data_IF_842361435970
#
_entry.id   IF_842361435970
#
_cell.length_a   1.000
_cell.length_b   1.000
_cell.length_c   1.000
_cell.angle_alpha   90.00
_cell.angle_beta   90.00
_cell.angle_gamma   90.00
#
_symmetry.space_group_name_H-M   'P 1'
#
loop_
_entity.id
_entity.type
_entity.pdbx_description
1 polymer ?
#
# COMPACT_ATOMS: atom_id res chain seq x y z
N UNK A 1 -1.46 -70.62 -11.03
CA UNK A 1 -0.29 -70.35 -11.72
C UNK A 1 0.63 -69.10 -10.97
N UNK A 2 1.47 -69.04 -10.05
CA UNK A 2 2.54 -67.80 -10.00
C UNK A 2 2.04 -66.79 -9.81
N UNK A 3 2.17 -65.99 -8.60
CA UNK A 3 3.12 -64.73 -8.13
C UNK A 3 4.50 -64.14 -8.41
N UNK A 4 5.02 -63.36 -8.73
CA UNK A 4 5.18 -62.28 -7.79
C UNK A 4 5.24 -60.93 -8.69
N UNK A 5 6.03 -59.61 -8.15
CA UNK A 5 6.40 -58.82 -6.82
C UNK A 5 7.76 -58.05 -7.45
N UNK A 6 7.88 -56.98 -7.01
CA UNK A 6 8.84 -55.70 -6.93
C UNK A 6 10.37 -56.15 -7.39
N UNK A 7 10.95 -55.16 -8.02
CA UNK A 7 11.75 -54.17 -6.85
C UNK A 7 11.45 -52.44 -7.96
N UNK A 8 11.71 -51.39 -7.01
CA UNK A 8 12.43 -50.76 -6.19
C UNK A 8 14.07 -50.31 -6.89
N UNK A 9 14.71 -48.91 -6.82
CA UNK A 9 15.86 -48.61 -7.14
C UNK A 9 16.38 -48.03 -8.55
N UNK A 10 16.55 -46.93 -8.76
CA UNK A 10 17.91 -46.40 -9.95
C UNK A 10 18.24 -45.40 -9.15
N UNK A 11 19.65 -45.83 -8.69
CA UNK A 11 21.06 -44.69 -8.10
C UNK A 11 21.25 -44.01 -9.44
N UNK A 12 22.09 -42.98 -8.88
CA UNK A 12 22.77 -41.81 -9.46
C UNK A 12 23.79 -42.32 -9.73
N UNK A 13 24.74 -41.87 -10.71
CA UNK A 13 26.18 -42.52 -11.82
C UNK A 13 26.97 -41.18 -11.27
N UNK A 14 28.26 -41.94 -10.40
CA UNK A 14 29.07 -41.04 -10.58
C UNK A 14 30.41 -41.00 -11.91
N UNK A 15 30.70 -40.12 -12.38
CA UNK A 15 31.14 -39.96 -13.87
C UNK A 15 32.73 -40.09 -13.37
N UNK A 16 33.65 -40.61 -14.04
CA UNK A 16 34.95 -41.10 -13.59
C UNK A 16 36.08 -40.28 -14.32
N UNK A 17 37.21 -40.26 -13.64
CA UNK A 17 38.49 -39.63 -14.15
C UNK A 17 39.08 -40.01 -15.10
N UNK A 18 39.90 -39.24 -16.04
CA UNK A 18 40.56 -39.28 -16.95
C UNK A 18 41.50 -38.79 -17.05
N UNK A 19 43.00 -38.63 -17.54
CA UNK A 19 43.83 -38.06 -16.59
C UNK A 19 45.05 -37.10 -17.46
N UNK A 20 45.88 -36.31 -16.66
CA UNK A 20 47.43 -36.37 -16.46
C UNK A 20 47.96 -35.44 -18.53
N UNK A 21 48.75 -34.68 -18.31
CA UNK A 21 50.61 -34.06 -18.40
C UNK A 21 50.80 -33.22 -17.46
N UNK A 22 52.06 -34.06 -17.39
CA UNK A 22 52.95 -33.10 -16.20
C UNK A 22 53.73 -31.54 -17.19
N UNK A 23 54.27 -30.66 -16.14
CA UNK A 23 55.57 -29.98 -16.36
C UNK A 23 55.86 -29.04 -14.67
N UNK A 24 56.91 -29.69 -14.42
CA UNK A 24 57.36 -29.03 -12.95
C UNK A 24 58.39 -28.21 -13.01
N UNK A 25 59.25 -27.87 -12.62
CA UNK A 25 59.53 -27.57 -11.51
C UNK A 25 59.45 -27.26 -9.71
N UNK A 26 59.51 -27.82 -9.01
CA UNK A 26 59.42 -26.88 -7.35
C UNK A 26 60.66 -25.88 -6.78
N UNK A 27 60.12 -25.00 -6.24
CA UNK A 27 61.24 -24.52 -5.12
C UNK A 27 59.84 -24.19 -3.90
N UNK A 28 60.90 -25.32 -2.90
CA UNK A 28 60.36 -25.25 -1.93
C UNK A 28 60.56 -23.75 -0.86
N UNK A 29 60.02 -23.22 -0.27
CA UNK A 29 60.20 -22.38 1.12
C UNK A 29 59.17 -22.26 2.16
N UNK A 30 59.14 -22.73 3.28
CA UNK A 30 58.56 -22.49 5.21
C UNK A 30 58.75 -21.15 5.36
N UNK A 31 57.56 -20.58 5.34
CA UNK A 31 58.09 -19.29 6.22
C UNK A 31 56.94 -19.40 7.01
N UNK A 32 57.26 -19.10 8.41
CA UNK A 32 56.18 -19.01 9.57
C UNK A 32 56.10 -17.64 9.47
N UNK A 33 55.01 -17.40 10.03
CA UNK A 33 54.54 -16.17 10.43
C UNK A 33 54.64 -15.80 12.01
N UNK A 34 55.08 -14.42 12.31
CA UNK A 34 55.37 -14.16 13.68
C UNK A 34 54.17 -14.04 14.38
N UNK A 35 54.33 -14.02 15.77
CA UNK A 35 53.10 -13.77 16.89
C UNK A 35 53.64 -12.39 17.24
N UNK A 36 52.71 -11.12 16.40
CA UNK A 36 52.75 -9.89 17.04
C UNK A 36 52.17 -9.82 18.36
N UNK A 37 52.66 -9.77 19.78
CA UNK A 37 52.05 -8.91 20.67
C UNK A 37 51.88 -7.26 20.50
N UNK A 38 50.98 -6.57 21.44
CA UNK A 38 50.45 -4.93 21.78
C UNK A 38 49.87 -4.27 21.58
N UNK A 39 49.09 -3.28 22.46
CA UNK A 39 48.89 -3.92 23.84
C UNK A 39 47.11 -3.26 23.92
N UNK A 40 46.67 -3.90 25.16
CA UNK A 40 45.43 -3.77 25.60
C UNK A 40 45.57 -2.32 26.15
N UNK A 41 44.65 -1.41 25.31
CA UNK A 41 44.29 0.15 25.99
C UNK A 41 42.87 -0.29 26.69
N UNK A 42 42.71 -0.17 27.92
CA UNK A 42 41.91 -0.10 29.01
C UNK A 42 41.50 1.09 28.91
N UNK A 43 40.20 1.54 28.36
CA UNK A 43 39.09 3.29 28.47
C UNK A 43 38.66 2.71 29.75
N UNK A 44 38.80 3.20 30.67
CA UNK A 44 37.71 3.32 31.97
C UNK A 44 36.81 4.46 31.36
N UNK A 45 35.62 4.17 31.44
CA UNK A 45 34.58 5.40 31.73
C UNK A 45 33.98 5.21 33.17
N UNK A 46 34.04 5.41 33.72
CA UNK A 46 33.57 6.12 34.96
C UNK A 46 33.18 7.54 34.84
N UNK A 47 31.41 7.51 34.57
CA UNK A 47 31.14 9.21 35.45
C UNK A 47 30.37 9.92 33.99
N UNK A 48 29.21 9.72 34.45
CA UNK A 48 28.58 10.87 34.53
C UNK A 48 26.78 10.14 34.06
N UNK A 49 26.12 9.60 35.51
CA UNK A 49 24.69 9.28 35.64
C UNK A 49 24.02 10.22 36.29
N UNK A 50 23.04 10.47 35.95
CA UNK A 50 21.57 11.21 36.53
C UNK A 50 21.46 12.62 36.36
N UNK A 51 20.58 13.26 36.35
CA UNK A 51 19.06 12.31 36.03
C UNK A 51 18.40 13.57 34.96
N UNK A 52 17.95 12.80 34.02
CA UNK A 52 16.64 13.22 33.33
C UNK A 52 15.20 12.13 34.48
N UNK A 53 15.09 12.61 35.33
CA UNK A 53 13.66 11.95 35.37
C UNK A 53 13.00 12.81 36.46
N UNK A 54 12.02 13.69 36.63
CA UNK A 54 11.52 14.49 37.26
C UNK A 54 10.85 15.18 35.61
N UNK A 55 9.95 14.71 35.40
CA UNK A 55 8.95 15.74 34.04
C UNK A 55 7.43 14.95 33.99
N UNK A 56 7.06 13.38 34.24
CA UNK A 56 6.23 12.77 34.11
C UNK A 56 5.75 12.02 35.46
N UNK A 57 5.40 12.77 36.21
CA UNK A 57 4.44 12.06 37.51
C UNK A 57 4.23 13.19 38.28
N UNK A 58 3.14 14.06 37.64
CA UNK A 58 2.41 15.05 38.16
C UNK A 58 1.00 15.20 36.92
N UNK A 59 0.92 14.33 36.49
CA UNK A 59 -0.73 14.12 35.54
C UNK A 59 -1.38 13.24 35.66
N UNK A 60 -1.32 12.65 36.69
CA UNK A 60 -2.54 10.92 37.08
C UNK A 60 -2.77 11.44 38.39
N UNK A 61 -3.29 12.18 38.80
CA UNK A 61 -4.06 12.23 40.44
C UNK A 61 -5.32 12.92 40.27
N UNK A 62 -5.82 13.01 39.60
CA UNK A 62 -7.22 13.62 39.25
C UNK A 62 -8.11 13.30 38.51
N UNK A 63 -8.64 12.25 38.29
CA UNK A 63 -9.64 11.50 38.62
C UNK A 63 -10.13 9.66 38.81
N UNK A 64 -10.38 9.75 39.75
CA UNK A 64 -10.46 8.54 40.15
C UNK A 64 -11.23 9.05 41.26
N UNK A 65 -12.50 8.85 41.05
CA UNK A 65 -13.80 8.88 42.09
C UNK A 65 -15.24 9.82 41.43
N UNK A 66 -15.89 8.71 40.84
CA UNK A 66 -17.05 9.05 41.07
C UNK A 66 -18.00 7.76 40.51
N UNK A 67 -18.42 6.96 41.51
CA UNK A 67 -18.92 5.54 40.95
C UNK A 67 -19.63 5.00 42.62
N UNK A 68 -20.86 5.50 42.89
CA UNK A 68 -21.90 5.08 43.66
C UNK A 68 -23.27 5.60 44.25
N UNK A 69 -24.24 5.28 43.56
CA UNK A 69 -25.07 4.62 44.51
C UNK A 69 -26.36 5.69 44.64
N UNK A 70 -28.20 4.59 44.23
CA UNK A 70 -29.21 5.09 44.64
C UNK A 70 -30.05 6.03 44.00
N UNK A 71 -31.31 5.51 43.50
CA UNK A 71 -32.21 4.51 43.80
C UNK A 71 -33.48 3.99 43.21
N UNK A 72 -33.88 2.83 43.41
CA UNK A 72 -34.87 2.11 43.50
C UNK A 72 -36.61 2.73 43.35
N UNK A 73 -37.70 3.04 42.76
CA UNK A 73 -38.94 3.03 43.18
C UNK A 73 -39.81 2.65 41.70
N UNK A 74 -40.22 1.20 41.95
CA UNK A 74 -41.48 0.90 42.03
C UNK A 74 -42.79 1.90 41.10
N UNK A 75 -43.58 0.89 40.46
CA UNK A 75 -44.80 0.77 40.50
C UNK A 75 -46.25 1.36 39.42
N UNK A 76 -46.63 0.69 38.88
CA UNK A 76 -48.00 0.24 38.07
C UNK A 76 -48.53 1.83 37.93
N UNK A 77 -49.41 1.54 36.09
CA UNK A 77 -50.50 0.87 36.07
C UNK A 77 -50.65 1.54 34.26
N UNK A 78 -51.15 0.43 33.61
CA UNK A 78 -52.20 0.26 32.34
C UNK A 78 -52.52 1.15 31.78
N UNK A 79 -53.22 1.08 30.38
CA UNK A 79 -53.71 -0.31 29.40
C UNK A 79 -54.29 0.53 27.82
N UNK A 80 -53.87 -0.76 27.19
CA UNK A 80 -55.13 -0.61 25.98
C UNK A 80 -55.06 0.26 25.42
N UNK A 81 -55.67 0.29 23.90
CA UNK A 81 -55.53 -0.55 22.75
C UNK A 81 -55.22 0.16 21.37
N UNK A 82 -55.44 -1.01 20.12
CA UNK A 82 -55.00 -0.47 18.92
C UNK A 82 -56.30 0.18 18.35
N UNK A 83 -55.95 0.89 16.98
CA UNK A 83 -57.29 1.71 15.94
C UNK A 83 -56.72 1.13 14.65
N UNK A 84 -57.52 0.28 13.84
CA UNK A 84 -57.60 -0.42 12.86
C UNK A 84 -58.21 0.31 11.86
N UNK A 85 -57.50 -0.09 10.34
CA UNK A 85 -58.38 -0.42 9.08
C UNK A 85 -58.70 1.01 8.19
N UNK A 86 -58.40 0.71 6.74
CA UNK A 86 -58.93 1.21 5.41
C UNK A 86 -60.29 0.82 4.87
N UNK A 87 -60.59 1.36 3.98
CA UNK A 87 -60.47 0.80 2.75
C UNK A 87 -60.59 1.70 1.66
N UNK A 88 -59.50 0.92 0.77
CA UNK A 88 -60.52 0.77 -1.01
C UNK A 88 -61.22 2.13 -1.61
N UNK A 89 -61.24 2.94 -2.74
CA UNK A 89 -62.01 3.08 -3.98
C UNK A 89 -61.05 2.70 -5.25
N UNK A 90 -61.95 1.77 -5.86
CA UNK A 90 -61.12 1.34 -7.25
C UNK A 90 -62.34 2.31 -8.65
N UNK A 91 -61.48 2.89 -9.40
CA UNK A 91 -62.30 2.98 -10.85
C UNK A 91 -61.28 2.89 -12.10
N UNK A 92 -61.78 2.73 -12.79
CA UNK A 92 -61.33 1.91 -13.97
C UNK A 92 -62.47 2.02 -15.36
N UNK A 93 -62.47 2.13 -16.82
CA UNK A 93 -62.04 3.00 -17.84
C UNK A 93 -62.99 3.97 -18.58
N UNK A 94 -62.12 4.73 -19.00
CA UNK A 94 -63.01 5.66 -20.40
C UNK A 94 -62.32 5.56 -21.44
N UNK A 95 -62.31 5.03 -22.92
CA UNK A 95 -61.97 5.06 -23.92
C UNK A 95 -62.63 6.69 -24.77
N UNK A 96 -61.62 7.07 -25.21
CA UNK A 96 -62.01 8.16 -25.80
C UNK A 96 -60.66 8.06 -27.46
N UNK A 97 -61.23 7.53 -28.53
CA UNK A 97 -60.26 7.81 -30.03
C UNK A 97 -61.02 9.41 -30.57
N UNK A 98 -59.62 10.56 -30.66
CA UNK A 98 -59.72 11.23 -32.03
C UNK A 98 -58.64 11.52 -32.86
N UNK A 99 -58.44 11.21 -33.95
CA UNK A 99 -57.93 11.69 -35.09
C UNK A 99 -56.63 11.79 -35.49
N UNK A 100 -56.34 11.34 -36.66
CA UNK A 100 -55.38 11.10 -37.69
C UNK A 100 -54.45 12.13 -37.67
N UNK A 101 -52.82 12.44 -37.23
CA UNK A 101 -52.15 13.61 -37.83
C UNK A 101 -51.72 13.12 -38.90
N UNK A 102 -51.36 14.43 -40.21
CA UNK A 102 -51.23 14.82 -41.21
C UNK A 102 -49.58 14.39 -41.02
N UNK A 103 -48.95 13.86 -42.39
CA UNK A 103 -48.12 13.51 -42.82
C UNK A 103 -47.13 14.68 -43.17
N UNK A 104 -46.49 15.15 -42.10
CA UNK A 104 -45.44 16.08 -42.64
C UNK A 104 -44.24 15.56 -42.98
N UNK A 105 -43.74 15.77 -43.87
CA UNK A 105 -41.86 15.75 -44.09
C UNK A 105 -41.01 16.46 -43.04
N UNK A 106 -40.64 15.92 -42.18
CA UNK A 106 -39.66 15.71 -41.66
C UNK A 106 -38.33 15.94 -42.06
N UNK A 107 -37.32 17.03 -42.44
CA UNK A 107 -35.85 17.30 -43.48
C UNK A 107 -35.11 16.07 -41.92
N UNK A 108 -34.78 15.21 -42.36
CA UNK A 108 -33.87 14.36 -41.92
C UNK A 108 -32.62 14.99 -41.26
N UNK A 109 -32.83 15.03 -39.77
CA UNK A 109 -31.56 15.60 -39.21
C UNK A 109 -30.11 15.08 -39.47
N UNK A 110 -29.43 15.72 -39.95
CA UNK A 110 -27.70 15.30 -40.71
C UNK A 110 -27.08 15.05 -39.59
N UNK A 111 -27.06 13.27 -39.76
CA UNK A 111 -26.22 12.51 -38.59
C UNK A 111 -25.07 13.06 -38.58
N UNK A 112 -25.12 13.86 -36.73
CA UNK A 112 -23.67 14.25 -36.46
C UNK A 112 -22.95 12.62 -36.37
N UNK A 113 -21.81 13.34 -37.05
CA UNK A 113 -20.64 12.43 -36.93
C UNK A 113 -20.54 11.68 -35.81
N UNK A 114 -20.90 10.92 -35.28
CA UNK A 114 -20.42 9.75 -34.48
C UNK A 114 -18.72 9.87 -34.38
N UNK A 115 -18.35 10.77 -33.27
CA UNK A 115 -16.70 10.54 -33.24
C UNK A 115 -16.78 9.18 -32.68
N UNK A 116 -16.58 7.78 -33.22
CA UNK A 116 -15.76 6.54 -32.61
C UNK A 116 -15.48 6.86 -30.81
N UNK A 117 -15.86 6.86 -29.86
CA UNK A 117 -14.70 6.59 -29.15
C UNK A 117 -13.85 6.12 -29.21
N UNK A 118 -12.43 6.98 -29.07
CA UNK A 118 -10.84 6.30 -28.88
C UNK A 118 -11.14 5.02 -27.60
N UNK A 119 -9.71 4.50 -28.34
CA UNK A 119 -9.71 2.99 -27.14
C UNK A 119 -10.03 3.43 -25.61
N UNK A 120 -11.13 2.77 -25.24
CA UNK A 120 -10.91 2.76 -23.34
C UNK A 120 -9.67 2.52 -23.24
N UNK A 121 -9.39 3.86 -22.00
CA UNK A 121 -8.44 3.68 -21.47
C UNK A 121 -8.31 2.39 -20.92
N UNK A 122 -6.93 1.60 -20.19
CA UNK A 122 -6.72 0.52 -20.53
C UNK A 122 -5.24 0.54 -19.57
N UNK A 123 -5.25 0.21 -18.41
CA UNK A 123 -4.00 -0.01 -17.98
C UNK A 123 -3.90 -0.45 -16.61
N UNK A 124 -2.52 -1.13 -15.87
CA UNK A 124 -2.43 -1.38 -14.48
C UNK A 124 -1.29 -0.69 -13.55
N UNK A 125 -1.56 -0.81 -12.48
CA UNK A 125 -0.46 -0.59 -11.48
C UNK A 125 0.11 -1.53 -10.71
N UNK A 126 1.36 -1.87 -10.40
CA UNK A 126 2.17 -2.10 -8.55
C UNK A 126 1.36 -1.44 -7.39
N UNK A 127 1.50 -2.10 -6.47
CA UNK A 127 1.28 -1.96 -5.31
C UNK A 127 2.53 -2.93 -4.31
N UNK A 128 3.60 -2.13 -3.59
CA UNK A 128 3.93 -3.04 -2.90
C UNK A 128 5.41 -2.14 -1.86
N UNK A 129 5.05 -2.57 -0.96
CA UNK A 129 4.69 -1.36 0.85
C UNK A 129 6.11 -2.38 2.03
N UNK A 130 6.38 -1.81 2.43
CA UNK A 130 7.22 -1.85 3.74
C UNK A 130 8.42 -3.42 3.36
N UNK A 131 8.83 -3.16 2.23
CA UNK A 131 10.06 -3.55 2.01
C UNK A 131 11.47 -3.93 2.75
N UNK A 132 11.66 -2.83 3.41
CA UNK A 132 12.52 -2.51 4.39
C UNK A 132 14.03 -2.96 3.79
N UNK A 133 14.89 -3.09 4.99
CA UNK A 133 16.15 -3.67 4.54
C UNK A 133 16.34 -4.50 3.55
N UNK A 134 15.46 -5.85 3.33
CA UNK A 134 15.71 -6.54 2.46
C UNK A 134 15.33 -6.76 1.30
N UNK A 135 15.11 -5.26 0.53
CA UNK A 135 15.22 -4.55 -0.45
C UNK A 135 16.88 -4.35 -1.29
N UNK A 136 17.19 -4.13 -0.33
CA UNK A 136 19.09 -4.18 -0.98
C UNK A 136 19.77 -5.13 -1.44
N UNK A 137 20.74 -4.57 -2.40
CA UNK A 137 21.58 -5.33 -3.08
C UNK A 137 21.72 -6.67 -2.69
N UNK A 138 22.18 -6.69 -1.17
CA UNK A 138 22.68 -7.82 -0.56
C UNK A 138 21.56 -9.10 -0.28
N UNK A 139 20.48 -8.63 -0.84
CA UNK A 139 19.50 -9.57 -0.80
C UNK A 139 18.89 -9.96 -1.91
N UNK A 140 19.60 -9.95 -2.96
CA UNK A 140 19.02 -10.18 -4.71
C UNK A 140 18.58 -11.62 -5.00
N UNK A 141 19.53 -12.36 -4.45
CA UNK A 141 19.37 -13.92 -5.32
C UNK A 141 18.85 -14.50 -3.78
N UNK A 142 18.02 -13.52 -2.73
CA UNK A 142 17.11 -14.35 -1.39
C UNK A 142 16.05 -14.59 -2.11
N UNK A 143 15.68 -16.14 -2.11
CA UNK A 143 14.38 -16.42 -2.91
C UNK A 143 12.86 -15.70 -2.45
N UNK A 144 13.11 -14.98 -0.80
CA UNK A 144 12.05 -15.32 0.05
C UNK A 144 11.98 -13.38 0.52
N UNK A 145 12.83 -12.67 -0.60
CA UNK A 145 12.72 -11.47 0.27
C UNK A 145 12.07 -10.65 -0.94
N UNK A 146 12.19 -8.94 -0.88
CA UNK A 146 11.31 -8.05 -2.16
C UNK A 146 12.11 -8.23 -3.51
N UNK A 147 13.37 -8.51 -4.03
CA UNK A 147 13.80 -9.08 -5.46
C UNK A 147 12.81 -10.55 -6.01
N UNK A 148 12.47 -11.35 -5.02
CA UNK A 148 11.52 -13.07 -5.39
C UNK A 148 10.45 -12.38 -5.38
N UNK A 149 10.02 -11.41 -4.49
CA UNK A 149 8.04 -10.94 -5.04
C UNK A 149 8.62 -9.92 -6.33
N UNK A 150 9.28 -9.50 -6.74
CA UNK A 150 9.48 -8.36 -8.06
C UNK A 150 9.47 -9.62 -9.15
N UNK A 151 9.98 -10.39 -8.88
CA UNK A 151 9.88 -11.81 -10.28
C UNK A 151 8.62 -12.43 -10.27
N UNK A 152 7.47 -12.30 -9.12
CA UNK A 152 6.41 -12.80 -9.22
C UNK A 152 5.90 -11.72 -10.16
N UNK A 153 5.72 -10.60 -9.21
CA UNK A 153 5.17 -9.70 -9.99
C UNK A 153 5.39 -9.30 -11.53
N UNK A 154 6.94 -9.34 -11.86
CA UNK A 154 7.31 -9.43 -13.34
C UNK A 154 6.49 -10.81 -13.99
N UNK A 155 6.60 -11.66 -13.74
CA UNK A 155 5.55 -13.11 -14.23
C UNK A 155 4.41 -12.49 -14.63
N UNK A 156 3.40 -12.16 -13.05
CA UNK A 156 2.24 -11.57 -13.30
C UNK A 156 1.73 -9.93 -14.55
N UNK A 157 2.47 -9.68 -14.80
CA UNK A 157 3.39 -8.34 -15.67
C UNK A 157 3.13 -7.24 -14.66
N UNK A 158 3.63 -6.28 -14.72
CA UNK A 158 4.16 -5.68 -13.55
C UNK A 158 3.22 -4.58 -13.62
N UNK A 159 2.52 -4.14 -14.51
CA UNK A 159 1.49 -2.73 -15.05
C UNK A 159 3.05 -1.60 -15.38
N UNK A 160 2.24 -0.65 -15.38
CA UNK A 160 2.86 0.54 -16.50
C UNK A 160 3.23 0.99 -15.63
N UNK A 161 3.70 1.14 -14.30
CA UNK A 161 4.23 1.61 -13.27
C UNK A 161 4.07 0.85 -11.88
N UNK A 162 4.83 1.11 -10.46
CA UNK A 162 4.78 1.02 -9.22
C UNK A 162 4.43 2.01 -8.46
N UNK A 163 3.58 1.96 -7.73
CA UNK A 163 3.32 3.14 -5.97
C UNK A 163 3.94 2.43 -4.85
N UNK A 164 4.60 2.68 -4.22
CA UNK A 164 5.20 2.56 -3.04
C UNK A 164 4.60 2.96 -1.57
N UNK A 165 4.03 3.22 -0.75
CA UNK A 165 3.69 3.64 0.06
C UNK A 165 4.39 3.37 1.33
N UNK A 166 5.65 4.00 1.55
CA UNK A 166 6.50 3.52 2.67
C UNK A 166 7.50 2.73 2.75
N UNK A 167 8.30 2.55 3.63
CA UNK A 167 8.89 2.10 4.10
C UNK A 167 10.26 1.10 3.43
N UNK A 168 10.76 1.79 1.99
CA UNK A 168 11.19 1.98 1.12
C UNK A 168 12.80 1.87 1.49
N UNK A 169 13.01 1.87 2.67
CA UNK A 169 14.65 1.89 3.32
C UNK A 169 15.34 1.12 2.69
N UNK A 170 16.45 0.97 2.38
CA UNK A 170 17.24 1.69 2.00
C UNK A 170 16.25 1.91 0.44
N UNK A 171 16.40 3.28 0.23
CA UNK A 171 15.43 4.21 -1.16
C UNK A 171 16.58 3.78 -2.50
N UNK A 172 17.77 3.92 -2.19
CA UNK A 172 18.63 3.78 -3.06
C UNK A 172 18.77 2.25 -3.45
N UNK A 173 18.89 1.42 -2.53
CA UNK A 173 18.83 -0.36 -2.56
C UNK A 173 17.75 -0.74 -3.05
N UNK A 174 16.47 0.25 -2.66
CA UNK A 174 15.22 -0.65 -3.56
C UNK A 174 14.67 -0.33 -4.78
N UNK A 175 15.65 1.09 -5.22
CA UNK A 175 15.68 1.61 -6.59
C UNK A 175 16.63 0.48 -7.08
N UNK A 176 17.76 0.50 -6.97
CA UNK A 176 18.69 -0.54 -7.69
C UNK A 176 17.71 -1.63 -7.77
N UNK A 177 17.57 -2.37 -7.23
CA UNK A 177 16.83 -3.91 -7.02
C UNK A 177 15.84 -3.76 -8.20
N UNK A 178 14.62 -2.91 -7.94
CA UNK A 178 13.50 -2.41 -9.00
C UNK A 178 14.19 -2.65 -10.52
N UNK A 179 15.07 -1.71 -10.67
CA UNK A 179 16.17 -1.75 -11.54
C UNK A 179 16.33 -3.28 -12.22
N UNK A 180 17.52 -4.09 -11.96
CA UNK A 180 17.69 -4.81 -12.15
C UNK A 180 16.17 -6.19 -12.11
N UNK A 181 15.40 -5.85 -11.98
CA UNK A 181 14.39 -7.19 -11.94
C UNK A 181 12.98 -6.32 -13.03
N UNK A 182 12.84 -5.00 -13.00
CA UNK A 182 11.26 -5.22 -13.54
C UNK A 182 12.29 -3.98 -14.75
N UNK A 183 13.82 -3.21 -14.79
CA UNK A 183 14.42 -2.90 -15.68
C UNK A 183 14.42 -1.27 -15.49
N UNK A 184 15.39 -1.08 -15.57
CA UNK A 184 15.93 0.62 -15.55
C UNK A 184 14.93 1.68 -15.98
N UNK A 185 13.90 1.34 -17.04
CA UNK A 185 12.93 2.38 -17.82
C UNK A 185 11.48 1.87 -17.29
N UNK A 186 11.31 1.18 -16.01
CA UNK A 186 10.26 0.95 -15.30
C UNK A 186 9.82 2.03 -14.30
N UNK A 187 9.01 2.20 -14.11
CA UNK A 187 8.63 3.92 -13.21
C UNK A 187 8.34 3.31 -11.95
N UNK A 188 8.80 4.66 -11.14
CA UNK A 188 8.59 3.80 -9.75
C UNK A 188 8.00 5.16 -8.61
N UNK A 189 7.16 5.03 -8.30
CA UNK A 189 6.84 6.58 -7.29
C UNK A 189 6.47 5.99 -5.95
N UNK A 190 7.92 6.38 -5.14
CA UNK A 190 7.84 6.28 -3.78
C UNK A 190 7.68 7.32 -2.84
N UNK A 191 7.08 6.54 -1.85
CA UNK A 191 6.23 7.55 -0.87
C UNK A 191 7.19 7.69 0.50
N UNK A 192 7.53 8.49 1.30
CA UNK A 192 7.65 8.45 3.11
C UNK A 192 7.23 7.43 4.10
N UNK A 193 8.11 6.29 4.02
CA UNK A 193 6.88 5.84 5.84
C UNK A 193 7.92 6.27 6.81
N UNK A 194 7.40 5.46 7.93
CA UNK A 194 8.02 6.35 9.25
C UNK A 194 9.32 6.19 9.50
N UNK A 195 9.97 5.19 8.45
CA UNK A 195 11.37 4.81 8.74
C UNK A 195 12.18 5.25 7.73
N UNK A 196 11.83 6.53 6.45
CA UNK A 196 12.36 6.65 5.48
C UNK A 196 13.19 8.38 6.27
N UNK A 197 13.17 8.83 7.11
CA UNK A 197 13.52 10.33 7.28
C UNK A 197 14.82 10.47 7.89
N UNK A 198 15.81 9.17 7.65
CA UNK A 198 17.48 9.60 7.90
C UNK A 198 17.78 9.89 6.81
N UNK A 199 18.95 10.63 7.33
CA UNK A 199 19.25 11.80 6.30
C UNK A 199 19.69 11.62 4.55
N UNK A 200 20.35 10.22 4.47
CA UNK A 200 20.54 9.07 3.16
C UNK A 200 18.81 9.11 2.66
N UNK A 201 18.09 8.64 3.03
CA UNK A 201 16.65 8.30 2.97
C UNK A 201 16.15 9.63 2.10
N UNK A 202 15.30 10.71 3.19
CA UNK A 202 14.97 11.80 2.72
C UNK A 202 15.52 12.56 1.74
N UNK A 203 17.20 12.47 1.28
CA UNK A 203 17.54 13.17 0.50
C UNK A 203 17.31 12.34 -0.92
N UNK A 204 17.42 10.68 -0.71
CA UNK A 204 17.13 10.09 -2.02
C UNK A 204 15.79 10.82 -2.34
N UNK A 205 14.46 10.75 -1.88
CA UNK A 205 13.35 10.98 -2.15
C UNK A 205 12.84 12.42 -2.36
N UNK A 206 13.99 13.22 -2.09
CA UNK A 206 13.99 15.19 -2.28
C UNK A 206 14.35 15.15 -4.00
N UNK A 207 15.35 14.23 -3.79
CA UNK A 207 16.12 14.37 -5.36
C UNK A 207 15.69 13.18 -6.60
N UNK A 208 15.27 12.27 -6.35
CA UNK A 208 14.18 11.49 -7.42
C UNK A 208 13.61 12.06 -8.47
N UNK A 209 14.16 11.39 -9.21
CA UNK A 209 13.31 12.07 -10.68
C UNK A 209 12.58 11.69 -11.26
N UNK A 210 10.87 11.93 -10.52
CA UNK A 210 9.47 11.39 -10.43
C UNK A 210 9.07 11.60 -12.05
N UNK A 211 9.36 12.68 -12.85
CA UNK A 211 9.38 12.63 -14.35
C UNK A 211 10.13 12.56 -15.44
N UNK A 212 10.80 10.78 -15.53
CA UNK A 212 11.58 10.65 -15.99
C UNK A 212 11.10 10.39 -17.59
N UNK A 213 10.04 10.36 -17.96
CA UNK A 213 9.30 10.64 -19.22
C UNK A 213 9.36 12.23 -19.67
N UNK A 214 9.72 12.98 -18.54
CA UNK A 214 9.20 14.36 -19.04
C UNK A 214 7.83 14.73 -18.89
N UNK A 215 6.95 15.38 -20.04
CA UNK A 215 6.29 16.00 -20.00
C UNK A 215 4.79 14.72 -20.58
N UNK A 216 5.68 13.93 -20.51
CA UNK A 216 4.79 12.46 -21.35
C UNK A 216 3.89 11.81 -19.66
N UNK A 217 2.59 11.17 -19.07
CA UNK A 217 1.93 10.55 -18.80
C UNK A 217 2.90 9.15 -18.53
N UNK A 218 2.87 8.95 -17.19
CA UNK A 218 2.50 9.54 -16.28
C UNK A 218 3.63 10.27 -15.83
N UNK A 219 2.99 11.55 -15.69
CA UNK A 219 3.95 12.48 -14.74
C UNK A 219 3.04 13.35 -13.83
N UNK A 220 3.95 14.72 -12.58
CA UNK A 220 3.34 15.14 -11.79
C UNK A 220 3.15 16.25 -12.00
N UNK A 221 2.15 16.84 -11.78
CA UNK A 221 0.98 17.73 -12.08
C UNK A 221 0.33 18.52 -11.08
N UNK A 222 1.25 17.93 -9.91
CA UNK A 222 1.19 18.79 -8.64
C UNK A 222 2.09 18.71 -7.62
N UNK A 223 3.50 19.74 -7.08
CA UNK A 223 3.85 19.45 -6.04
C UNK A 223 3.40 20.29 -4.69
N UNK A 224 3.77 19.07 -3.60
CA UNK A 224 3.39 19.28 -2.71
C UNK A 224 3.42 20.89 -1.59
N UNK A 225 2.94 20.92 -0.22
CA UNK A 225 3.17 21.94 0.12
C UNK A 225 4.88 22.50 0.12
N UNK A 226 5.41 23.21 0.31
CA UNK A 226 6.34 24.02 0.35
C UNK A 226 7.23 23.18 1.29
N UNK A 227 6.92 23.13 2.54
CA UNK A 227 7.45 21.82 3.42
C UNK A 227 8.13 20.17 2.71
N UNK A 228 7.49 20.00 1.92
CA UNK A 228 7.22 18.92 1.36
C UNK A 228 6.89 18.24 -0.21
N UNK A 229 7.59 18.86 -0.87
CA UNK A 229 7.24 19.55 -2.38
C UNK A 229 7.33 18.36 -3.10
N UNK A 230 8.65 17.35 -2.55
CA UNK A 230 8.83 16.22 -3.94
C UNK A 230 8.84 14.77 -2.82
N UNK A 231 7.64 14.91 -1.70
CA UNK A 231 7.04 13.97 -0.71
C UNK A 231 5.75 13.42 -0.33
N UNK A 232 5.20 14.66 -1.05
CA UNK A 232 3.64 15.29 -1.67
C UNK A 232 3.50 15.78 -2.78
N UNK A 233 3.15 14.74 -3.36
CA UNK A 233 2.71 15.16 -4.94
C UNK A 233 1.69 14.67 -5.56
N UNK A 234 1.22 14.90 -6.75
CA UNK A 234 -0.18 14.41 -7.44
C UNK A 234 0.99 14.30 -8.79
N UNK A 235 0.47 13.11 -9.95
CA UNK A 235 0.73 12.72 -11.15
C UNK A 235 -0.71 11.98 -11.94
N UNK A 236 -1.03 11.81 -13.19
CA UNK A 236 -1.69 11.95 -13.91
C UNK A 236 -1.81 10.60 -15.09
N UNK A 237 -2.76 9.57 -15.09
CA UNK A 237 -2.09 8.89 -16.16
C UNK A 237 -3.33 7.98 -16.45
N UNK A 238 -3.48 8.30 -17.94
CA UNK A 238 -4.87 8.29 -18.14
C UNK A 238 -6.13 8.97 -17.84
N UNK A 239 -7.47 8.06 -17.12
CA UNK A 239 -8.33 8.31 -17.01
C UNK A 239 -8.20 8.89 -15.39
N UNK A 240 -6.90 8.23 -14.56
CA UNK A 240 -6.83 7.96 -13.30
C UNK A 240 -6.11 9.65 -12.74
N UNK A 241 -5.95 9.76 -11.57
CA UNK A 241 -4.98 10.75 -10.77
C UNK A 241 -4.83 10.07 -9.14
N UNK A 242 -3.56 10.47 -9.13
CA UNK A 242 -2.50 9.41 -8.42
C UNK A 242 -2.34 10.26 -7.19
N UNK A 243 -2.59 10.90 -5.88
CA UNK A 243 -1.63 11.33 -4.88
C UNK A 243 -1.15 10.28 -4.00
N UNK A 244 0.35 11.32 -4.11
CA UNK A 244 0.79 10.71 -3.35
C UNK A 244 0.84 11.87 -1.79
N UNK A 245 0.78 10.94 -0.52
CA UNK A 245 0.62 11.60 0.80
C UNK A 245 2.03 11.57 1.53
N UNK A 246 3.38 11.95 1.79
CA UNK A 246 3.83 11.96 2.97
C UNK A 246 3.08 12.50 4.25
N UNK A 247 2.64 11.81 5.02
CA UNK A 247 1.51 11.78 6.17
C UNK A 247 2.40 12.38 7.53
N UNK A 248 3.73 12.36 7.24
CA UNK A 248 4.57 13.24 8.28
C UNK A 248 5.02 14.64 7.93
N UNK A 249 4.30 14.92 6.93
CA UNK A 249 4.75 16.25 6.50
C UNK A 249 3.67 17.08 7.48
N UNK A 250 4.77 18.70 8.36
CA UNK A 250 3.94 19.57 8.54
C UNK A 250 4.18 20.94 8.15
N UNK A 251 3.43 21.97 8.81
CA UNK A 251 3.88 23.26 8.40
C UNK A 251 4.74 23.54 8.12
N UNK A 252 5.85 23.25 9.06
CA UNK A 252 7.58 23.69 9.07
C UNK A 252 8.09 22.87 8.64
N UNK A 253 8.12 21.35 8.77
CA UNK A 253 9.24 20.48 8.06
C UNK A 253 8.27 19.30 7.24
N UNK A 254 9.20 18.60 6.81
CA UNK A 254 9.25 17.75 5.95
C UNK A 254 8.88 16.10 6.60
N UNK A 255 9.04 16.38 7.93
CA UNK A 255 8.76 15.39 8.92
C UNK A 255 8.86 16.23 10.70
N UNK A 256 7.80 15.95 10.97
CA UNK A 256 7.63 16.53 12.59
C UNK A 256 6.71 16.03 13.94
N UNK A 257 6.24 14.52 13.57
CA UNK A 257 5.33 14.04 14.20
C UNK A 257 4.83 12.83 14.03
N UNK A 258 4.14 12.12 14.67
CA UNK A 258 3.29 10.18 14.39
C UNK A 258 2.55 10.68 13.16
N UNK A 259 2.31 9.73 12.56
CA UNK A 259 1.74 10.23 11.27
C UNK A 259 0.16 10.77 11.20
N UNK A 260 -0.13 11.96 10.75
CA UNK A 260 -1.30 12.47 10.66
C UNK A 260 -1.58 13.30 9.38
N UNK A 261 -3.15 13.63 9.20
CA UNK A 261 -3.42 14.67 8.70
C UNK A 261 -3.46 15.81 9.09
N UNK A 262 -2.79 16.95 8.77
CA UNK A 262 -2.14 18.23 9.40
C UNK A 262 -3.24 19.05 8.30
N UNK A 263 -3.62 20.55 9.14
CA UNK A 263 -3.97 21.48 8.19
C UNK A 263 -3.19 21.61 6.77
N UNK A 264 -1.94 21.70 6.86
CA UNK A 264 -1.27 22.11 5.47
C UNK A 264 -1.74 20.69 4.28
N UNK A 265 -1.20 19.65 5.07
CA UNK A 265 -1.65 18.20 4.10
C UNK A 265 -3.29 18.14 3.73
N UNK A 266 -4.54 18.86 4.17
CA UNK A 266 -5.06 18.78 4.02
C UNK A 266 -6.03 20.09 3.38
N UNK A 267 -5.23 20.59 3.71
CA UNK A 267 -5.59 22.02 2.35
C UNK A 267 -5.41 21.83 1.19
N UNK A 268 -4.16 20.98 1.12
CA UNK A 268 -3.03 21.01 0.03
C UNK A 268 -4.09 19.93 -0.77
N UNK A 269 -4.46 19.05 -0.15
CA UNK A 269 -5.20 17.60 -0.68
C UNK A 269 -6.41 17.70 -1.37
N UNK A 270 -6.91 19.16 -0.35
CA UNK A 270 -8.97 19.38 -1.19
C UNK A 270 -8.51 20.33 -2.36
N UNK A 271 -7.26 20.86 -2.14
CA UNK A 271 -6.94 21.67 -3.59
C UNK A 271 -7.06 21.06 -4.78
N UNK A 272 -5.91 19.88 -4.49
CA UNK A 272 -5.33 19.14 -5.84
C UNK A 272 -6.80 18.20 -6.20
N UNK A 273 -7.84 17.59 -5.41
CA UNK A 273 -8.44 17.01 -5.62
C UNK A 273 -10.02 17.64 -6.74
N UNK A 274 -9.92 18.82 -5.97
CA UNK A 274 -10.99 19.90 -6.45
C UNK A 274 -10.64 20.42 -7.82
N UNK A 275 -9.10 20.48 -8.39
CA UNK A 275 -8.79 20.69 -9.59
C UNK A 275 -8.25 19.77 -10.72
N UNK A 276 -8.52 18.31 -10.30
CA UNK A 276 -8.73 17.14 -11.22
C UNK A 276 -9.96 16.56 -11.77
N UNK A 277 -10.04 16.23 -13.04
CA UNK A 277 -11.59 16.06 -13.30
C UNK A 277 -11.58 14.37 -14.18
N UNK A 278 -10.07 13.65 -13.54
CA UNK A 278 -10.23 12.68 -13.68
C UNK A 278 -10.96 11.60 -13.13
N UNK A 279 -11.66 10.54 -14.09
CA UNK A 279 -12.68 9.45 -13.47
C UNK A 279 -12.35 8.54 -11.96
N UNK A 280 -11.14 8.65 -11.74
CA UNK A 280 -10.56 6.88 -11.15
C UNK A 280 -9.63 7.99 -9.96
N UNK A 281 -9.74 8.36 -8.83
CA UNK A 281 -8.70 9.27 -7.95
C UNK A 281 -8.50 7.64 -6.92
N UNK A 282 -6.95 7.98 -6.63
CA UNK A 282 -6.08 7.00 -5.55
C UNK A 282 -5.45 7.68 -5.04
N UNK A 283 -5.67 7.58 -3.44
CA UNK A 283 -4.93 8.66 -2.04
C UNK A 283 -4.34 7.35 -2.04
N UNK A 284 -2.49 7.69 -1.45
CA UNK A 284 -1.67 6.87 -1.02
C UNK A 284 -1.38 7.68 0.13
N UNK A 285 -0.88 7.16 1.32
CA UNK A 285 0.46 7.32 2.46
C UNK A 285 0.33 5.78 3.07
N UNK A 286 1.70 6.08 4.11
CA UNK A 286 1.81 5.08 4.74
C UNK A 286 1.31 4.57 5.95
N UNK A 287 0.12 5.35 6.56
CA UNK A 287 -0.38 4.77 7.65
C UNK A 287 -1.61 5.35 7.46
N UNK A 288 -2.48 3.77 8.12
CA UNK A 288 -3.98 3.85 7.88
C UNK A 288 -4.76 4.61 8.62
N UNK A 289 -5.98 4.95 7.94
CA UNK A 289 -7.00 5.79 8.87
C UNK A 289 -7.55 5.12 10.04
N UNK A 290 -7.89 3.63 9.30
CA UNK A 290 -8.31 2.68 10.17
C UNK A 290 -7.53 1.38 9.95
N UNK A 291 -6.86 1.19 11.15
CA UNK A 291 -6.07 -0.36 10.74
C UNK A 291 -6.76 -1.41 11.65
N UNK A 292 -6.77 -2.25 10.40
CA UNK A 292 -7.41 -3.20 10.06
C UNK A 292 -6.55 -4.85 10.91
N UNK A 293 -7.16 -6.04 11.12
CA UNK A 293 -6.44 -7.39 11.03
C UNK A 293 -6.38 -7.61 9.56
N UNK A 294 -4.64 -8.07 9.64
CA UNK A 294 -4.28 -9.12 8.43
C UNK A 294 -5.81 -10.58 7.96
N UNK A 295 -6.37 -10.33 6.89
CA UNK A 295 -7.54 -11.04 5.87
C UNK A 295 -7.14 -12.09 6.44
N UNK A 296 -5.86 -12.70 6.62
CA UNK A 296 -5.45 -14.16 6.14
C UNK A 296 -5.10 -14.74 7.74
N UNK A 297 -4.16 -14.03 8.40
CA UNK A 297 -3.56 -14.54 10.07
C UNK A 297 -4.47 -13.91 10.98
N UNK A 298 -5.34 -12.74 10.60
CA UNK A 298 -5.93 -12.28 11.73
C UNK A 298 -4.76 -11.52 12.96
N UNK A 299 -3.59 -11.38 12.18
CA UNK A 299 -2.79 -10.24 12.99
C UNK A 299 -3.20 -8.64 13.24
N UNK A 300 -2.71 -8.20 14.31
CA UNK A 300 -3.19 -7.14 14.45
C UNK A 300 -1.89 -6.64 15.08
N UNK A 301 -1.92 -5.37 14.41
CA UNK A 301 -0.39 -4.24 14.45
C UNK A 301 -0.74 -2.88 14.51
N UNK A 302 -0.20 -2.03 15.21
CA UNK A 302 -0.43 -0.21 15.05
C UNK A 302 -1.55 0.24 15.18
N UNK A 303 -2.89 -0.27 16.09
CA UNK A 303 -3.70 -0.09 16.46
C UNK A 303 -3.57 0.81 17.12
N UNK A 304 -4.26 2.45 17.07
CA UNK A 304 -4.19 3.63 17.98
C UNK A 304 -2.99 4.62 17.97
N UNK A 305 -1.88 3.85 16.65
CA UNK A 305 -0.57 4.00 16.28
C UNK A 305 0.20 4.06 14.76
N UNK A 306 -1.35 4.87 14.39
CA UNK A 306 -1.17 5.31 13.07
C UNK A 306 -2.53 6.82 12.92
N UNK A 307 -3.01 6.94 11.55
CA UNK A 307 -3.84 7.97 11.36
C UNK A 307 -4.87 8.00 12.61
N UNK A 308 -5.33 6.46 13.23
CA UNK A 308 -6.44 6.68 14.18
C UNK A 308 -6.27 7.08 15.57
N UNK A 309 -4.91 7.32 15.55
CA UNK A 309 -4.33 8.14 16.82
C UNK A 309 -4.82 9.47 17.00
N UNK A 310 -5.12 10.08 15.84
CA UNK A 310 -5.95 11.77 15.85
C UNK A 310 -7.00 11.57 15.02
N UNK A 311 -8.62 10.94 16.07
CA UNK A 311 -9.48 10.66 15.38
C UNK A 311 -10.10 11.94 14.39
N UNK A 312 -9.92 13.21 15.52
CA UNK A 312 -10.82 14.25 14.35
C UNK A 312 -10.08 14.23 12.90
N UNK A 313 -8.60 14.51 12.89
CA UNK A 313 -8.17 15.19 11.40
C UNK A 313 -8.22 13.73 10.97
N UNK A 314 -8.11 12.45 11.44
CA UNK A 314 -8.53 11.22 10.38
C UNK A 314 -10.05 11.21 10.13
N UNK A 315 -10.84 11.31 10.55
CA UNK A 315 -12.37 11.65 10.38
C UNK A 315 -12.36 12.68 9.25
N UNK A 316 -12.16 14.05 8.95
CA UNK A 316 -12.31 14.93 8.45
C UNK A 316 -11.48 14.26 6.95
N UNK A 317 -10.47 13.86 7.19
CA UNK A 317 -9.97 13.34 6.01
C UNK A 317 -10.42 12.18 5.29
N UNK A 318 -11.13 11.40 6.23
CA UNK A 318 -12.01 10.76 5.26
C UNK A 318 -12.89 11.54 4.29
N UNK A 319 -13.93 12.03 5.57
CA UNK A 319 -15.10 12.74 4.92
C UNK A 319 -14.68 13.92 3.46
N UNK A 320 -13.06 13.89 3.40
CA UNK A 320 -12.81 14.74 1.98
C UNK A 320 -12.74 13.75 0.84
N UNK A 321 -11.88 12.67 1.23
CA UNK A 321 -11.73 11.32 -0.10
C UNK A 321 -13.50 11.06 -0.02
N UNK A 322 -14.14 10.95 0.69
CA UNK A 322 -15.53 10.54 0.46
C UNK A 322 -16.45 12.00 -0.57
N UNK A 323 -16.02 12.78 -0.59
CA UNK A 323 -16.87 13.98 -0.99
C UNK A 323 -16.47 13.85 -2.60
N UNK A 324 -14.93 13.76 -2.48
CA UNK A 324 -14.37 13.62 -4.19
C UNK A 324 -14.51 12.55 -4.84
N UNK A 325 -15.19 11.58 -4.29
CA UNK A 325 -15.32 10.41 -5.01
C UNK A 325 -14.15 9.49 -4.97
N UNK A 326 -12.96 10.09 -3.94
CA UNK A 326 -11.68 8.57 -4.13
C UNK A 326 -12.33 7.43 -3.78
N UNK A 327 -11.29 6.56 -4.59
CA UNK A 327 -11.58 5.02 -5.30
C UNK A 327 -11.44 4.22 -4.27
N UNK A 328 -9.94 4.74 -3.64
CA UNK A 328 -8.92 4.09 -2.62
C UNK A 328 -8.02 5.13 -1.74
N UNK A 329 -7.93 4.60 -0.61
CA UNK A 329 -6.88 5.23 -0.23
C UNK A 329 -5.96 3.39 0.31
N UNK A 330 -4.68 4.06 -0.36
CA UNK A 330 -3.77 2.46 -0.62
C UNK A 330 -2.61 2.85 0.47
N UNK A 331 -2.22 1.95 1.61
CA UNK A 331 -1.07 2.37 2.43
C UNK A 331 -0.63 1.04 2.74
N UNK A 332 0.74 1.11 3.86
CA UNK A 332 1.05 0.17 4.23
C UNK A 332 1.28 0.01 5.76
N UNK A 333 2.56 0.29 6.64
CA UNK A 333 2.87 0.58 7.91
C UNK A 333 2.52 -0.52 9.04
N UNK A 334 0.98 -1.02 8.97
CA UNK A 334 0.98 -2.51 9.66
C UNK A 334 1.16 -3.47 9.27
N UNK A 335 2.20 -3.66 8.27
CA UNK A 335 2.65 -5.33 7.63
C UNK A 335 1.30 -6.21 6.95
N UNK A 336 0.00 -5.58 7.39
CA UNK A 336 -1.26 -6.29 6.94
C UNK A 336 -1.48 -6.14 5.88
N UNK A 337 -2.13 -7.12 5.62
CA UNK A 337 -2.79 -6.87 4.18
C UNK A 337 -4.11 -7.25 4.62
N UNK A 338 -4.97 -5.83 4.62
CA UNK A 338 -6.93 -5.84 4.74
C UNK A 338 -7.09 -4.94 3.40
N UNK A 339 -8.57 -5.17 2.52
CA UNK A 339 -9.15 -4.29 1.84
C UNK A 339 -10.89 -4.22 2.75
N UNK A 340 -10.80 -2.99 3.10
CA UNK A 340 -12.35 -2.99 3.53
C UNK A 340 -12.83 -1.56 2.77
N UNK A 341 -14.53 -1.75 2.22
CA UNK A 341 -15.10 -0.48 2.54
C UNK A 341 -15.87 0.48 3.36
N UNK A 342 -14.94 1.81 3.64
CA UNK A 342 -15.54 2.26 4.69
C UNK A 342 -16.43 3.60 4.15
N UNK A 343 -17.61 3.62 4.55
CA UNK A 343 -18.44 4.95 3.74
C UNK A 343 -18.13 5.18 2.19
N UNK A 344 -17.98 4.15 1.86
CA UNK A 344 -18.29 4.40 -0.05
C UNK A 344 -16.75 4.55 -0.34
N UNK A 345 -15.51 4.66 0.49
CA UNK A 345 -14.14 4.83 0.10
C UNK A 345 -13.14 3.41 0.34
N UNK A 346 -12.91 3.00 -0.44
CA UNK A 346 -11.97 1.56 0.22
C UNK A 346 -10.49 2.36 0.68
N UNK A 347 -10.14 1.10 1.97
CA UNK A 347 -9.52 1.45 2.75
C UNK A 347 -8.51 -0.29 2.27
N UNK A 348 -7.01 -0.13 1.48
CA UNK A 348 -6.67 -0.99 1.41
C UNK A 348 -5.34 -0.98 1.96
N UNK A 349 -4.99 -1.61 2.71
CA UNK A 349 -3.37 -1.88 3.54
C UNK A 349 -3.01 -2.99 2.84
N UNK A 350 -1.32 -2.65 1.97
CA UNK A 350 -0.94 -3.13 1.02
C UNK A 350 -0.14 -4.66 1.75
N UNK A 351 -0.27 -5.12 3.06
CA UNK A 351 0.66 -5.75 3.39
C UNK A 351 2.00 -5.63 3.05
N UNK A 352 3.10 -6.32 3.31
CA UNK A 352 4.48 -6.10 3.39
C UNK A 352 4.97 -6.96 2.06
N UNK A 353 6.46 -6.10 1.93
CA UNK A 353 7.43 -6.87 1.06
C UNK A 353 8.67 -7.43 1.42
N UNK A 354 8.86 -8.07 2.28
CA UNK A 354 9.75 -8.02 3.23
C UNK A 354 10.26 -9.77 2.88
N UNK A 355 8.79 -10.18 2.81
CA UNK A 355 8.96 -11.38 2.73
C UNK A 355 8.63 -12.31 4.14
N UNK A 356 9.80 -13.18 4.19
CA UNK A 356 10.18 -14.43 5.47
C UNK A 356 10.01 -13.92 6.87
N UNK A 357 10.69 -12.51 6.58
CA UNK A 357 11.11 -11.98 7.42
C UNK A 357 10.23 -11.07 8.12
N UNK A 358 8.99 -10.60 8.12
CA UNK A 358 7.64 -10.42 8.99
C UNK A 358 6.52 -11.61 8.93
N UNK A 359 6.83 -12.79 8.91
CA UNK A 359 6.45 -13.96 8.96
C UNK A 359 5.91 -13.91 10.69
N UNK A 360 4.43 -14.25 11.20
CA UNK A 360 3.76 -14.65 9.95
C UNK A 360 2.53 -14.16 9.21
N UNK A 361 2.92 -12.41 9.21
CA UNK A 361 2.44 -12.00 7.86
C UNK A 361 3.03 -12.67 7.04
N UNK A 362 2.11 -12.79 5.42
CA UNK A 362 2.53 -13.04 4.64
C UNK A 362 2.72 -11.88 3.60
N UNK A 363 3.86 -12.47 2.93
CA UNK A 363 4.64 -11.07 1.81
C UNK A 363 3.54 -11.04 0.87
N UNK A 364 3.35 -9.92 0.33
CA UNK A 364 1.77 -9.39 -0.53
C UNK A 364 2.56 -8.54 -1.46
N UNK A 365 1.75 -8.31 -2.37
CA UNK A 365 2.02 -7.27 -3.54
C UNK A 365 0.76 -6.87 -4.12
N UNK A 366 0.20 -5.97 -4.57
CA UNK A 366 -1.33 -6.02 -5.24
C UNK A 366 -0.85 -5.43 -6.87
N UNK A 367 -2.06 -5.85 -8.11
CA UNK A 367 -1.98 -5.52 -9.27
C UNK A 367 -3.23 -4.86 -9.00
N UNK A 368 -3.12 -3.20 -9.46
CA UNK A 368 -4.14 -2.65 -9.58
C UNK A 368 -5.16 -2.29 -11.47
N UNK A 369 -5.77 -2.79 -12.18
CA UNK A 369 -6.06 -3.05 -13.27
C UNK A 369 -7.18 -1.80 -13.65
N UNK A 370 -7.19 -0.95 -14.03
CA UNK A 370 -8.01 0.11 -14.50
C UNK A 370 -8.82 -0.50 -16.11
N UNK A 371 -10.08 -0.42 -16.63
CA UNK A 371 -10.30 -1.07 -17.84
C UNK A 371 -11.28 0.44 -18.09
N UNK A 372 -11.48 1.08 -18.64
CA UNK A 372 -12.01 2.28 -18.13
C UNK A 372 -12.86 2.81 -17.38
N UNK A 373 -14.04 2.85 -17.02
CA UNK A 373 -14.98 2.77 -15.86
C UNK A 373 -14.46 1.53 -14.39
N UNK A 374 -14.36 0.31 -15.15
CA UNK A 374 -14.13 -1.26 -13.97
C UNK A 374 -12.35 -0.76 -13.70
N UNK A 375 -12.55 -0.84 -12.06
CA UNK A 375 -11.05 -1.01 -11.58
C UNK A 375 -11.37 -2.12 -10.45
N UNK A 376 -9.88 -3.52 -11.02
CA UNK A 376 -9.77 -4.17 -9.93
C UNK A 376 -8.59 -4.25 -9.39
N UNK A 377 -8.78 -4.89 -7.68
CA UNK A 377 -7.68 -5.02 -7.49
C UNK A 377 -6.98 -6.57 -6.96
N UNK A 378 -6.27 -6.89 -7.63
CA UNK A 378 -5.50 -8.31 -7.54
C UNK A 378 -4.78 -8.12 -6.27
N UNK A 379 -4.68 -9.31 -5.76
CA UNK A 379 -3.62 -9.60 -4.24
C UNK A 379 -2.84 -10.84 -4.64
N UNK A 380 -2.15 -10.59 -4.24
CA UNK A 380 -0.71 -12.22 -4.25
C UNK A 380 -0.16 -12.22 -3.42
N UNK A 381 -0.13 -13.12 -2.62
CA UNK A 381 0.38 -13.42 -1.04
C UNK A 381 1.27 -14.76 -1.09
N UNK A 382 2.31 -14.16 -0.13
CA UNK A 382 3.03 -15.55 -0.07
C UNK A 382 2.69 -16.53 0.45
N UNK A 383 3.08 -17.83 -0.05
CA UNK A 383 3.05 -19.27 1.18
C UNK A 383 2.91 -19.35 2.14
N UNK A 384 2.17 -20.16 3.07
CA UNK A 384 2.17 -20.61 4.74
C UNK A 384 3.63 -21.16 4.48
N UNK A 385 4.84 -20.79 5.26
CA UNK A 385 6.05 -21.63 5.54
C UNK A 385 7.37 -20.68 5.24
N UNK A 386 8.25 -21.14 4.84
CA UNK A 386 9.44 -20.13 4.14
C UNK A 386 9.58 -19.45 2.94
N UNK A 387 8.00 -19.49 2.51
CA UNK A 387 7.44 -17.71 1.71
C UNK A 387 8.43 -18.47 0.13
N UNK A 388 8.15 -19.04 -0.27
CA UNK A 388 8.79 -19.89 -1.87
C UNK A 388 8.19 -19.15 -2.77
N UNK A 389 6.47 -18.84 -2.72
CA UNK A 389 5.97 -18.26 -3.71
C UNK A 389 5.03 -17.25 -3.55
N UNK A 390 4.63 -17.08 -4.38
CA UNK A 390 3.74 -16.01 -4.40
C UNK A 390 1.77 -16.44 -5.04
N UNK A 391 1.59 -16.42 -4.64
CA UNK A 391 -0.37 -16.97 -5.03
C UNK A 391 -1.49 -16.07 -4.76
N UNK A 392 -1.85 -16.07 -6.00
CA UNK A 392 -3.50 -15.51 -6.14
C UNK A 392 -4.31 -15.53 -4.75
N UNK A 393 -4.50 -14.87 -4.18
CA UNK A 393 -5.43 -14.41 -2.80
C UNK A 393 -6.68 -14.08 -3.19
N UNK A 394 -6.90 -12.81 -3.95
CA UNK A 394 -8.47 -12.46 -4.18
C UNK A 394 -8.34 -11.54 -5.53
N UNK A 395 -9.23 -10.87 -5.73
CA UNK A 395 -9.37 -10.54 -7.08
C UNK A 395 -11.48 -9.62 -6.69
N UNK A 396 -10.53 -8.17 -6.46
CA UNK A 396 -11.79 -7.14 -5.85
C UNK A 396 -12.18 -6.67 -7.13
N UNK A 397 -13.16 -6.44 -7.42
CA UNK A 397 -13.53 -5.37 -8.23
C UNK A 397 -14.43 -4.29 -7.39
N UNK A 398 -12.99 -2.64 -7.20
CA UNK A 398 -13.23 -1.81 -6.44
C UNK A 398 -14.57 -0.76 -6.99
N UNK A 399 -14.33 -0.85 -8.46
CA UNK A 399 -15.32 0.01 -9.59
C UNK A 399 -16.41 -1.08 -10.43
N UNK A 400 -17.90 -0.52 -10.38
CA UNK A 400 -18.49 -1.20 -11.50
C UNK A 400 -17.62 -1.37 -13.03
#
# INVERSE_FOLDING_TARGET
MITPGFPSDYSIPRMAERPGRNCCPEQNRSIKYPSHNTPKLAVTWDGLLIPFRIFYARYNAAMKNLLVVASLTLLILTACTPGTVSPTATIQPTKTQPALPTITATLDPTAIPTTSPGPEPAFSFAVTTDMSVVSAPEYIDYPNFFAALLGYLEQSGPGDFMVSPGDIIPAEGTDWTIDQVLGKDYLWFPIPGNHDFDKAEISFLQNYNYDPNGPAEPNVVNQGPDSCPHTTYSFDYQNSHFVALNVYCTEDSPWGIDGSITDTLYNWLAADLAATDKTHIFVFGHEPAFPQPDDQTGLTSHYHESLDQYPDARDRFWALLQEYGVRAYICGHTHNYSAVQIDGVWQIEAGQAMGVRAAPSPGTYLLVTIEGEKVTVVTYRGEAGPGFGYLLFEEIQISP
#
